data_IF_685097009338
#
_entry.id   IF_685097009338
#
_cell.length_a   1.000
_cell.length_b   1.000
_cell.length_c   1.000
_cell.angle_alpha   90.00
_cell.angle_beta   90.00
_cell.angle_gamma   90.00
#
_symmetry.space_group_name_H-M   'P 1'
#
loop_
_entity.id
_entity.type
_entity.pdbx_description
1 polymer ?
#
# COMPACT_ATOMS: atom_id res chain seq x y z
N UNK A 1 -55.06 7.69 28.38
CA UNK A 1 -55.37 8.96 27.13
C UNK A 1 -53.95 9.48 26.72
N UNK A 2 -53.29 9.00 25.60
CA UNK A 2 -53.04 9.10 24.52
C UNK A 2 -51.64 8.70 23.79
N UNK A 3 -51.95 7.10 23.48
CA UNK A 3 -51.01 6.53 22.12
C UNK A 3 -50.99 7.47 20.97
N UNK A 4 -49.75 6.69 20.19
CA UNK A 4 -49.01 6.88 18.81
C UNK A 4 -47.68 6.09 19.19
N UNK A 5 -46.88 5.61 18.03
CA UNK A 5 -47.69 4.94 16.38
C UNK A 5 -46.77 3.94 16.38
N UNK A 6 -46.85 2.72 15.91
CA UNK A 6 -46.30 1.68 15.08
C UNK A 6 -45.60 1.95 13.84
N UNK A 7 -44.46 1.48 13.96
CA UNK A 7 -43.31 0.99 12.52
C UNK A 7 -43.16 -0.57 12.42
N UNK A 8 -43.40 -1.17 11.57
CA UNK A 8 -43.33 -2.56 10.92
C UNK A 8 -42.29 -2.09 10.28
N UNK A 9 -40.96 -3.19 10.17
CA UNK A 9 -39.51 -3.60 9.64
C UNK A 9 -40.41 -4.67 8.68
N UNK A 10 -40.37 -4.31 7.04
CA UNK A 10 -40.44 -5.32 6.47
C UNK A 10 -39.13 -6.54 6.01
N UNK A 11 -39.03 -7.31 6.21
CA UNK A 11 -37.68 -8.36 6.33
C UNK A 11 -38.27 -8.92 4.66
N UNK A 12 -36.96 -8.27 3.74
CA UNK A 12 -36.97 -8.23 2.45
C UNK A 12 -35.50 -10.00 2.50
N UNK A 13 -36.50 -11.51 2.06
CA UNK A 13 -35.68 -12.64 2.15
C UNK A 13 -35.15 -12.64 0.36
N UNK A 14 -34.21 -13.32 0.06
CA UNK A 14 -33.54 -13.23 -1.34
C UNK A 14 -33.34 -14.98 -1.72
N UNK A 15 -33.73 -15.66 -2.81
CA UNK A 15 -34.08 -16.90 -2.62
C UNK A 15 -33.11 -17.12 -4.14
N UNK A 16 -32.19 -17.58 -3.79
CA UNK A 16 -31.16 -18.10 -5.46
C UNK A 16 -31.79 -19.33 -5.78
N UNK A 17 -32.51 -19.31 -6.82
CA UNK A 17 -32.68 -20.68 -7.71
C UNK A 17 -31.78 -21.28 -8.22
N UNK A 18 -31.61 -22.67 -8.40
CA UNK A 18 -30.08 -23.04 -9.47
C UNK A 18 -30.90 -23.89 -10.52
N UNK A 19 -30.63 -23.42 -11.65
CA UNK A 19 -30.32 -24.27 -12.94
C UNK A 19 -29.31 -24.82 -13.55
N UNK A 20 -29.20 -26.04 -13.68
CA UNK A 20 -28.58 -26.87 -14.89
C UNK A 20 -28.92 -27.25 -15.53
N UNK A 21 -28.38 -27.42 -16.41
CA UNK A 21 -28.80 -28.57 -18.00
C UNK A 21 -27.67 -28.75 -18.95
N UNK A 22 -27.44 -29.63 -19.41
CA UNK A 22 -26.34 -30.33 -20.13
C UNK A 22 -26.04 -30.65 -21.25
N UNK A 23 -25.43 -30.98 -21.90
CA UNK A 23 -24.74 -31.56 -23.15
C UNK A 23 -25.17 -32.06 -24.67
N UNK A 24 -24.61 -31.58 -25.32
CA UNK A 24 -23.94 -32.66 -26.25
C UNK A 24 -24.44 -32.76 -28.10
N UNK A 25 -24.20 -32.44 -29.03
CA UNK A 25 -23.95 -33.48 -30.04
C UNK A 25 -23.04 -32.81 -31.22
N UNK A 26 -22.31 -34.04 -31.70
CA UNK A 26 -21.62 -34.24 -32.89
C UNK A 26 -22.09 -34.13 -33.81
N UNK A 27 -21.85 -34.19 -35.25
CA UNK A 27 -20.96 -33.98 -35.93
C UNK A 27 -20.94 -34.29 -37.65
N UNK A 28 -19.93 -34.36 -38.46
CA UNK A 28 -19.29 -34.55 -40.14
C UNK A 28 -20.48 -33.49 -41.07
N UNK A 29 -19.94 -33.63 -42.04
CA UNK A 29 -19.33 -33.69 -43.74
C UNK A 29 -18.40 -33.15 -44.22
N UNK A 30 -17.96 -34.39 -44.96
CA UNK A 30 -16.63 -34.38 -46.14
C UNK A 30 -17.04 -34.18 -47.61
N UNK A 31 -16.15 -32.86 -48.08
CA UNK A 31 -16.15 -32.86 -49.43
C UNK A 31 -14.74 -32.39 -50.12
N UNK A 32 -14.11 -33.74 -50.66
CA UNK A 32 -12.50 -33.80 -51.99
C UNK A 32 -13.04 -33.51 -52.82
N UNK A 33 -11.58 -32.94 -53.46
CA UNK A 33 -10.93 -33.00 -55.01
C UNK A 33 -11.00 -31.75 -55.26
N UNK A 34 -9.18 -31.46 -56.06
CA UNK A 34 -7.86 -32.44 -56.56
C UNK A 34 -7.38 -31.46 -57.02
N UNK A 35 -5.91 -31.76 -57.16
CA UNK A 35 -4.76 -31.32 -57.74
C UNK A 35 -4.72 -30.75 -58.98
N UNK A 36 -3.87 -29.15 -59.11
CA UNK A 36 -3.02 -28.67 -60.22
C UNK A 36 -2.09 -28.29 -59.47
N UNK A 37 -0.91 -28.38 -60.53
CA UNK A 37 0.73 -28.07 -59.97
C UNK A 37 1.05 -26.74 -60.54
N UNK A 38 2.07 -26.56 -60.17
CA UNK A 38 3.65 -25.51 -59.81
C UNK A 38 3.77 -24.31 -60.75
N UNK A 39 3.88 -23.31 -60.50
CA UNK A 39 5.41 -22.43 -60.99
C UNK A 39 5.29 -21.79 -59.48
N UNK A 40 6.97 -21.44 -59.60
CA UNK A 40 6.86 -20.45 -58.37
C UNK A 40 7.03 -18.83 -59.04
N UNK A 41 6.20 -18.03 -57.64
CA UNK A 41 6.66 -16.75 -57.66
C UNK A 41 6.98 -15.87 -56.89
N UNK A 42 8.25 -15.43 -56.36
CA UNK A 42 8.65 -14.61 -55.68
C UNK A 42 7.61 -14.29 -54.23
N UNK A 43 8.82 -14.52 -53.11
CA UNK A 43 9.07 -14.00 -51.92
C UNK A 43 8.79 -12.40 -51.67
N UNK A 44 7.28 -11.95 -51.35
CA UNK A 44 6.80 -10.56 -50.98
C UNK A 44 6.62 -10.79 -49.53
N UNK A 45 7.63 -10.40 -48.91
CA UNK A 45 7.75 -10.17 -47.66
C UNK A 45 7.09 -8.78 -46.76
N UNK A 46 5.96 -9.76 -46.46
CA UNK A 46 5.22 -8.11 -46.03
C UNK A 46 5.64 -8.48 -44.45
N UNK A 47 5.69 -6.98 -44.60
CA UNK A 47 6.65 -6.88 -43.24
C UNK A 47 5.18 -6.59 -42.05
N UNK A 48 5.15 -7.65 -41.80
CA UNK A 48 3.89 -7.54 -40.41
C UNK A 48 4.52 -6.74 -39.30
N UNK A 49 3.74 -5.48 -39.07
CA UNK A 49 3.95 -4.27 -38.17
C UNK A 49 4.13 -5.06 -37.20
N UNK A 50 4.84 -5.14 -36.08
CA UNK A 50 5.14 -5.80 -35.04
C UNK A 50 3.98 -5.76 -33.43
N UNK A 51 3.19 -6.09 -33.24
CA UNK A 51 2.31 -5.99 -32.39
C UNK A 51 2.95 -4.63 -31.45
N UNK A 52 2.52 -3.31 -31.20
CA UNK A 52 2.30 -2.16 -30.60
C UNK A 52 3.01 -2.99 -29.51
N UNK A 53 3.64 -2.88 -28.68
CA UNK A 53 4.48 -2.26 -27.27
C UNK A 53 3.89 -2.21 -26.61
N UNK A 54 2.68 -2.47 -25.85
CA UNK A 54 1.91 -2.15 -24.53
C UNK A 54 3.31 -1.71 -23.60
N UNK A 55 3.93 -0.37 -23.64
CA UNK A 55 5.14 -0.47 -22.89
C UNK A 55 4.78 -0.35 -21.70
N UNK A 56 5.21 -1.64 -20.74
CA UNK A 56 4.74 -2.08 -19.66
C UNK A 56 5.04 -1.38 -18.56
N UNK A 57 4.05 -0.14 -18.43
CA UNK A 57 4.29 0.94 -17.38
C UNK A 57 4.86 0.38 -15.87
N UNK A 58 6.09 0.40 -15.71
CA UNK A 58 6.84 -0.57 -14.59
C UNK A 58 6.64 0.41 -13.02
N UNK A 59 6.89 -0.36 -12.24
CA UNK A 59 6.91 0.02 -10.85
C UNK A 59 7.92 1.21 -10.96
N UNK A 60 8.17 2.69 -10.70
CA UNK A 60 8.95 3.84 -10.07
C UNK A 60 9.37 3.63 -8.99
N UNK A 61 10.58 3.13 -8.51
CA UNK A 61 11.30 3.28 -7.28
C UNK A 61 12.45 4.43 -7.54
N UNK A 62 12.34 5.64 -6.32
CA UNK A 62 13.99 6.61 -6.09
C UNK A 62 13.95 6.56 -4.70
N UNK A 63 15.15 6.68 -4.83
CA UNK A 63 15.72 6.48 -2.76
C UNK A 63 17.31 7.12 -3.29
N UNK A 64 17.61 7.53 -2.38
CA UNK A 64 18.68 8.47 -1.86
C UNK A 64 19.18 9.31 -0.38
N UNK A 65 20.02 9.80 -0.19
CA UNK A 65 20.23 10.37 0.78
C UNK A 65 20.44 12.44 0.60
N UNK A 66 19.44 12.72 1.54
CA UNK A 66 19.83 14.19 1.55
C UNK A 66 20.24 14.92 2.88
N UNK A 67 20.85 15.35 3.09
CA UNK A 67 20.97 16.08 4.53
C UNK A 67 21.13 15.21 5.83
N UNK A 68 21.33 13.95 5.15
CA UNK A 68 22.13 12.85 6.35
C UNK A 68 20.80 12.61 6.47
N UNK A 69 19.72 12.31 5.91
CA UNK A 69 18.75 10.94 6.01
C UNK A 69 18.76 10.72 4.40
N UNK A 70 18.43 9.55 4.98
CA UNK A 70 17.77 8.53 3.65
C UNK A 70 15.93 8.97 3.19
N UNK A 71 15.99 8.58 2.04
CA UNK A 71 14.79 9.24 1.52
C UNK A 71 14.21 8.12 0.19
N UNK A 72 13.05 8.24 0.29
CA UNK A 72 12.59 6.88 -1.09
C UNK A 72 11.05 7.70 -1.32
N UNK A 73 10.88 7.41 -2.49
CA UNK A 73 9.41 7.56 -3.39
C UNK A 73 9.30 6.39 -4.60
N UNK A 74 8.06 5.60 -4.08
CA UNK A 74 7.81 4.62 -4.69
C UNK A 74 6.45 4.95 -5.00
N UNK A 75 6.05 4.50 -6.74
CA UNK A 75 4.48 4.60 -7.11
C UNK A 75 4.65 2.85 -7.90
N UNK A 76 3.27 2.82 -7.65
CA UNK A 76 2.89 1.63 -8.22
C UNK A 76 2.68 1.52 -9.64
N UNK A 77 2.64 0.27 -10.37
CA UNK A 77 2.28 0.29 -12.00
C UNK A 77 1.00 0.69 -12.27
N UNK A 78 0.86 1.47 -13.52
CA UNK A 78 0.42 2.17 -14.24
C UNK A 78 -0.46 3.12 -13.60
N UNK A 79 0.14 3.74 -12.52
CA UNK A 79 0.08 4.74 -11.56
C UNK A 79 -0.14 6.36 -12.70
N UNK A 80 -1.08 7.50 -12.43
CA UNK A 80 -1.13 8.49 -13.24
C UNK A 80 -1.99 9.35 -12.79
N UNK A 81 -1.69 10.52 -13.03
CA UNK A 81 -1.83 11.86 -12.28
C UNK A 81 -0.24 12.56 -11.65
N UNK A 82 -0.45 13.43 -11.26
CA UNK A 82 0.94 13.88 -10.17
C UNK A 82 1.25 13.76 -8.87
N UNK A 83 2.60 13.77 -9.10
CA UNK A 83 3.08 13.29 -7.29
C UNK A 83 4.13 13.98 -7.15
N UNK A 84 4.32 15.11 -6.59
CA UNK A 84 5.46 16.23 -6.67
C UNK A 84 6.48 16.45 -4.91
N UNK A 85 7.24 15.26 -5.02
CA UNK A 85 7.89 14.67 -3.62
C UNK A 85 8.81 15.94 -3.74
N UNK A 86 9.77 16.44 -2.52
CA UNK A 86 10.59 17.43 -2.32
C UNK A 86 11.17 17.30 -0.95
N UNK A 87 12.54 16.90 -1.30
CA UNK A 87 13.57 16.91 -0.04
C UNK A 87 14.26 18.34 0.18
N UNK A 88 13.25 18.70 1.58
CA UNK A 88 13.24 20.05 2.57
C UNK A 88 15.20 20.00 2.93
N UNK A 89 15.26 20.94 4.33
CA UNK A 89 16.27 20.92 4.88
C UNK A 89 16.08 20.27 5.95
N UNK A 90 17.85 19.46 6.35
CA UNK A 90 17.61 18.47 7.60
C UNK A 90 16.85 17.33 7.38
N UNK A 91 15.80 16.79 8.00
CA UNK A 91 15.19 16.08 8.06
C UNK A 91 13.43 15.91 7.39
N UNK A 92 13.31 17.30 6.80
CA UNK A 92 11.82 17.52 5.92
C UNK A 92 11.80 17.12 4.70
N UNK A 93 10.77 16.88 4.47
CA UNK A 93 10.20 16.48 3.52
C UNK A 93 9.11 16.60 3.47
N UNK A 94 8.52 17.43 1.53
CA UNK A 94 6.66 17.44 1.51
C UNK A 94 6.76 16.61 0.01
N UNK A 95 5.38 16.18 -0.11
CA UNK A 95 4.85 15.33 -1.21
C UNK A 95 3.77 16.32 -1.64
N UNK A 96 3.20 16.55 -2.72
CA UNK A 96 1.79 16.58 -3.18
C UNK A 96 1.24 16.01 -4.09
N UNK A 97 0.00 15.91 -4.40
CA UNK A 97 -0.20 15.34 -5.66
C UNK A 97 -1.63 16.07 -5.77
N UNK A 98 -2.18 15.70 -6.60
CA UNK A 98 -3.57 16.26 -7.28
C UNK A 98 -3.50 15.50 -8.85
N UNK A 99 -5.21 14.61 -9.06
CA UNK A 99 -5.57 13.84 -9.67
C UNK A 99 -4.90 12.33 -9.99
N UNK A 100 -4.26 12.38 -8.88
CA UNK A 100 -3.37 10.85 -8.25
C UNK A 100 -4.47 9.50 -8.42
N UNK A 101 -4.30 8.94 -9.51
CA UNK A 101 -4.90 7.44 -9.49
C UNK A 101 -3.33 6.44 -9.44
N UNK A 102 -3.92 5.47 -8.47
CA UNK A 102 -2.66 4.18 -7.97
C UNK A 102 -2.55 4.17 -6.85
N UNK A 103 -1.50 3.56 -5.96
CA UNK A 103 -0.77 3.78 -4.88
C UNK A 103 0.77 4.52 -5.09
N UNK A 104 1.20 5.63 -3.68
CA UNK A 104 2.39 5.21 -3.77
C UNK A 104 3.28 5.68 -2.36
N UNK A 105 4.35 5.37 -1.89
CA UNK A 105 4.70 5.97 -0.66
C UNK A 105 5.70 6.89 -1.02
N UNK A 106 6.20 7.46 0.10
CA UNK A 106 7.44 8.50 -0.01
C UNK A 106 7.75 9.06 1.77
N UNK A 107 8.83 8.97 1.93
CA UNK A 107 9.50 9.74 2.95
C UNK A 107 10.71 10.21 3.16
N UNK A 108 11.07 10.46 4.54
CA UNK A 108 12.53 10.29 5.11
C UNK A 108 12.97 9.52 6.04
N UNK A 109 14.01 8.92 6.83
CA UNK A 109 14.08 8.68 7.74
C UNK A 109 15.53 7.56 7.37
N UNK A 110 15.93 6.74 8.09
CA UNK A 110 17.85 6.39 8.42
C UNK A 110 17.93 5.01 7.57
N UNK A 111 18.69 5.07 6.59
CA UNK A 111 19.48 4.36 5.89
C UNK A 111 19.31 2.60 6.47
N UNK A 112 19.97 2.29 7.82
CA UNK A 112 19.71 1.44 8.51
C UNK A 112 18.75 1.95 9.57
N UNK A 113 17.90 0.50 9.20
CA UNK A 113 16.72 0.50 10.56
C UNK A 113 17.34 -0.22 11.90
N UNK A 114 16.41 0.30 13.56
CA UNK A 114 16.88 0.03 14.48
C UNK A 114 15.41 -0.08 15.48
N UNK A 115 15.57 -1.26 16.34
CA UNK A 115 14.42 -1.33 17.01
C UNK A 115 14.50 -0.18 18.03
N UNK A 116 15.56 0.36 18.44
CA UNK A 116 16.10 1.50 19.86
C UNK A 116 15.59 2.74 19.12
N UNK A 117 14.98 3.26 17.72
CA UNK A 117 15.00 3.86 17.02
C UNK A 117 13.64 4.96 18.31
N UNK A 118 14.51 6.40 18.60
CA UNK A 118 13.21 7.33 19.10
C UNK A 118 13.24 8.75 17.55
N UNK A 119 11.74 8.55 17.00
CA UNK A 119 11.90 9.57 16.16
C UNK A 119 11.14 10.62 16.86
N UNK A 120 11.73 11.83 16.63
CA UNK A 120 10.84 12.99 17.02
C UNK A 120 10.41 13.65 15.73
N UNK A 121 9.19 13.91 15.48
CA UNK A 121 8.81 14.33 14.59
C UNK A 121 7.67 15.48 14.10
N UNK A 122 7.04 17.03 13.11
CA UNK A 122 6.31 17.57 13.28
C UNK A 122 6.17 17.21 11.95
N UNK A 123 4.46 16.88 11.97
CA UNK A 123 3.68 16.88 10.68
C UNK A 123 3.02 18.22 10.53
N UNK A 124 3.72 19.60 10.06
CA UNK A 124 2.91 20.33 9.99
C UNK A 124 1.71 20.70 8.68
N UNK A 125 1.48 19.85 8.08
CA UNK A 125 0.47 19.77 6.80
C UNK A 125 0.21 18.43 6.74
N UNK A 126 -1.18 17.97 6.89
CA UNK A 126 -1.26 16.96 6.43
C UNK A 126 -3.36 17.01 5.91
N UNK A 127 -3.08 16.65 4.45
CA UNK A 127 -4.19 16.49 3.93
C UNK A 127 -4.60 15.40 2.58
N UNK A 128 -5.39 14.10 3.02
CA UNK A 128 -5.43 12.93 2.20
C UNK A 128 -6.37 12.58 1.77
N UNK A 129 -6.98 12.73 0.54
CA UNK A 129 -8.29 12.32 0.65
C UNK A 129 -8.47 11.10 -0.12
N UNK A 130 -7.26 10.27 -0.33
CA UNK A 130 -7.62 8.77 -0.73
C UNK A 130 -7.33 7.56 0.82
N UNK A 131 -7.23 6.70 0.00
CA UNK A 131 -6.43 5.65 1.49
C UNK A 131 -5.10 6.11 2.11
N UNK A 132 -4.33 5.33 2.70
CA UNK A 132 -3.23 5.69 3.18
C UNK A 132 -2.89 6.09 4.11
N UNK A 133 -1.48 5.72 5.16
CA UNK A 133 -0.99 6.65 6.12
C UNK A 133 -0.26 7.45 5.95
N UNK A 134 -0.33 8.37 7.79
CA UNK A 134 1.26 8.93 7.59
C UNK A 134 1.67 8.13 9.14
N UNK A 135 2.98 7.92 9.14
CA UNK A 135 3.83 7.29 10.38
C UNK A 135 4.97 6.53 10.02
N UNK A 136 5.63 5.60 11.29
CA UNK A 136 6.79 5.07 11.10
C UNK A 136 6.53 4.06 10.40
N UNK A 137 7.17 3.77 9.45
CA UNK A 137 7.41 2.53 8.45
C UNK A 137 8.46 1.86 8.15
N UNK A 138 8.35 0.69 7.99
CA UNK A 138 9.68 0.01 7.15
C UNK A 138 9.76 -1.70 7.25
N UNK A 139 10.70 -2.43 6.96
CA UNK A 139 10.72 -4.05 6.81
C UNK A 139 11.91 -4.49 7.73
N UNK A 140 11.28 -5.86 7.82
CA UNK A 140 12.55 -7.12 8.37
C UNK A 140 12.92 -8.31 7.59
N UNK A 141 13.93 -8.65 7.62
CA UNK A 141 14.49 -9.80 6.54
C UNK A 141 14.64 -10.58 7.73
N UNK A 142 13.80 -11.81 7.42
CA UNK A 142 14.18 -13.72 8.20
C UNK A 142 13.97 -13.22 10.14
N UNK A 143 12.49 -13.03 10.08
CA UNK A 143 11.47 -13.07 8.96
C UNK A 143 11.08 -11.95 8.25
N UNK A 144 10.20 -12.00 7.08
CA UNK A 144 9.72 -10.75 6.56
C UNK A 144 8.10 -10.18 6.91
N UNK A 145 9.09 -9.09 7.77
CA UNK A 145 7.61 -8.36 8.11
C UNK A 145 7.51 -6.59 7.57
N UNK A 146 6.39 -6.24 7.02
CA UNK A 146 6.27 -5.01 6.88
C UNK A 146 5.76 -4.74 8.00
N UNK A 147 6.04 -3.34 8.35
CA UNK A 147 5.25 -2.83 10.22
C UNK A 147 5.15 -1.75 9.82
N UNK A 148 4.60 -0.79 10.16
CA UNK A 148 3.52 0.02 10.83
C UNK A 148 3.54 0.61 12.09
N UNK A 149 3.98 2.14 12.50
CA UNK A 149 3.27 2.76 13.42
C UNK A 149 2.18 4.09 13.01
N UNK A 150 0.97 3.56 12.76
CA UNK A 150 0.32 4.56 12.02
C UNK A 150 -0.06 5.82 12.93
N UNK A 151 0.23 7.22 12.52
CA UNK A 151 -0.03 8.18 13.19
C UNK A 151 -1.51 8.87 13.00
N UNK A 152 -1.48 9.07 11.56
CA UNK A 152 -2.77 9.29 10.94
C UNK A 152 -3.14 8.62 9.62
N UNK A 153 -4.49 8.86 8.84
CA UNK A 153 -4.76 8.44 7.75
C UNK A 153 -5.43 8.96 7.61
N UNK A 154 -5.86 8.69 6.01
CA UNK A 154 -6.69 9.34 5.11
C UNK A 154 -7.91 8.55 4.64
N UNK A 155 -8.68 8.58 4.35
CA UNK A 155 -10.61 7.74 4.36
C UNK A 155 -10.77 7.11 4.87
N UNK A 156 -9.94 5.94 4.95
CA UNK A 156 -9.88 4.93 5.40
C UNK A 156 -8.84 4.29 6.92
N UNK A 157 -9.28 3.27 7.73
CA UNK A 157 -8.13 2.71 8.35
C UNK A 157 -6.79 2.26 7.50
N UNK A 158 -5.45 2.48 8.19
CA UNK A 158 -4.88 2.17 7.68
C UNK A 158 -4.40 0.43 7.11
N UNK A 159 -5.16 -0.28 8.39
CA UNK A 159 -4.86 -1.76 8.70
C UNK A 159 -6.05 -2.51 8.44
N UNK A 160 -6.04 -3.73 8.34
CA UNK A 160 -6.88 -5.03 8.61
C UNK A 160 -6.21 -6.15 8.71
N UNK A 161 -7.09 -6.76 9.01
CA UNK A 161 -6.37 -8.38 9.74
C UNK A 161 -7.49 -8.38 11.27
N UNK A 162 -6.30 -9.46 11.94
CA UNK A 162 -6.64 -9.95 13.13
C UNK A 162 -5.98 -8.22 14.64
N UNK A 163 -7.26 -8.37 15.09
CA UNK A 163 -6.53 -7.41 16.55
C UNK A 163 -6.21 -8.41 17.34
N UNK A 164 -5.09 -7.87 17.87
CA UNK A 164 -4.22 -8.23 18.87
C UNK A 164 -4.72 -7.39 20.49
N UNK A 165 -4.83 -6.28 20.60
CA UNK A 165 -4.86 -5.68 21.42
C UNK A 165 -4.30 -4.11 21.19
N UNK A 166 -4.99 -3.51 22.82
CA UNK A 166 -4.27 -2.19 22.69
C UNK A 166 -3.32 -1.73 23.87
N UNK A 167 -2.38 -0.97 23.83
CA UNK A 167 -1.39 -0.59 24.63
C UNK A 167 -1.02 0.80 24.31
N UNK A 168 -0.66 1.47 25.28
CA UNK A 168 -0.06 3.12 25.78
C UNK A 168 1.35 3.06 25.42
N UNK A 169 1.73 3.97 24.54
CA UNK A 169 2.82 4.72 23.72
C UNK A 169 2.91 6.01 23.92
N UNK A 170 3.83 6.94 24.38
CA UNK A 170 4.34 8.18 23.80
C UNK A 170 3.55 9.30 24.01
N UNK A 171 2.08 8.41 25.21
CA UNK A 171 1.28 9.65 26.02
C UNK A 171 -0.19 9.67 24.98
N UNK A 172 -0.44 8.29 24.30
CA UNK A 172 -1.86 8.06 23.43
C UNK A 172 -1.75 6.41 23.33
N UNK A 173 -2.56 6.40 22.84
CA UNK A 173 -3.27 4.80 22.69
C UNK A 173 -3.06 4.09 21.19
N UNK A 174 -2.56 2.94 21.17
CA UNK A 174 -2.59 2.20 19.88
C UNK A 174 -3.28 0.93 19.89
N UNK A 175 -3.88 0.71 19.11
CA UNK A 175 -4.45 -0.99 18.42
C UNK A 175 -3.63 -1.11 17.96
N UNK A 176 -3.10 -2.29 18.19
CA UNK A 176 -2.37 -3.57 17.42
C UNK A 176 -3.15 -4.42 16.89
N UNK A 177 -2.51 -4.96 15.07
CA UNK A 177 -3.13 -5.36 14.18
C UNK A 177 -2.10 -6.32 13.28
N UNK A 178 -2.67 -7.35 12.70
CA UNK A 178 -1.58 -8.07 11.84
C UNK A 178 -2.39 -8.79 10.83
N UNK A 179 -1.82 -9.49 9.77
CA UNK A 179 -2.08 -9.84 8.97
C UNK A 179 -1.13 -10.79 7.46
N UNK A 180 -1.94 -11.67 7.16
CA UNK A 180 -0.34 -12.22 6.37
C UNK A 180 -0.83 -11.72 4.92
N UNK A 181 0.55 -11.73 4.21
CA UNK A 181 0.16 -11.44 2.74
C UNK A 181 0.42 -12.09 1.90
N UNK A 182 -0.22 -12.76 0.76
CA UNK A 182 0.36 -13.35 -0.40
C UNK A 182 0.93 -11.88 -1.39
N UNK A 183 1.96 -11.77 -1.96
CA UNK A 183 2.59 -10.99 -2.56
C UNK A 183 3.82 -10.87 -2.64
N UNK A 184 4.91 -9.82 -3.27
CA UNK A 184 6.21 -9.50 -2.90
C UNK A 184 6.64 -9.33 -2.00
N UNK A 185 7.40 -9.91 -1.13
CA UNK A 185 8.35 -9.29 -0.12
C UNK A 185 9.49 -8.40 -0.92
N UNK A 186 10.16 -7.46 0.24
CA UNK A 186 11.30 -6.97 -0.19
C UNK A 186 12.45 -7.48 -0.81
N UNK A 187 12.63 -8.89 -0.69
CA UNK A 187 13.31 -9.41 -1.47
C UNK A 187 13.04 -9.93 -2.98
N UNK A 188 11.84 -9.54 -3.37
CA UNK A 188 10.64 -10.88 -4.56
C UNK A 188 10.64 -11.55 -4.08
N UNK A 189 10.31 -12.05 -3.31
CA UNK A 189 9.58 -13.40 -2.90
C UNK A 189 8.53 -13.19 -2.66
N UNK A 190 7.47 -14.59 -2.40
CA UNK A 190 6.39 -14.47 -2.28
C UNK A 190 5.75 -14.93 -0.80
N UNK A 191 4.86 -13.67 -0.36
CA UNK A 191 4.97 -13.95 1.38
C UNK A 191 5.30 -13.31 2.23
N UNK A 192 4.75 -12.36 3.40
CA UNK A 192 5.01 -11.69 4.07
C UNK A 192 4.02 -11.13 5.26
N UNK A 193 4.43 -10.90 6.79
CA UNK A 193 3.39 -10.30 7.81
C UNK A 193 3.43 -9.04 7.57
N UNK A 194 2.69 -8.39 7.86
CA UNK A 194 2.06 -7.00 8.20
C UNK A 194 1.68 -7.03 9.44
N UNK A 195 2.20 -6.12 10.32
CA UNK A 195 2.07 -5.47 11.36
C UNK A 195 1.79 -4.14 11.81
N UNK A 196 1.14 -3.45 13.10
CA UNK A 196 0.48 -2.31 13.10
C UNK A 196 0.64 -1.67 14.28
N UNK A 197 0.52 -0.70 14.77
CA UNK A 197 0.27 -0.51 15.71
C UNK A 197 0.14 1.44 15.17
N UNK A 198 -1.54 1.48 15.09
CA UNK A 198 -2.33 2.52 14.59
C UNK A 198 -2.86 3.58 15.77
N UNK A 199 -2.48 4.33 16.12
CA UNK A 199 -3.55 5.68 17.04
C UNK A 199 -4.96 4.92 17.29
N UNK A 200 -5.36 5.22 18.32
CA UNK A 200 -6.96 4.86 18.57
C UNK A 200 -7.33 6.31 18.22
N UNK A 201 -6.38 7.46 18.35
CA UNK A 201 -7.24 9.08 18.27
C UNK A 201 -6.00 9.67 17.29
N UNK A 202 -6.32 9.58 15.71
CA UNK A 202 -5.63 10.24 14.79
C UNK A 202 -4.95 11.50 15.18
N UNK A 203 -3.56 11.56 14.71
CA UNK A 203 -2.69 12.59 15.30
C UNK A 203 -2.67 13.88 14.52
N UNK A 204 -3.45 15.14 15.30
CA UNK A 204 -4.00 16.07 14.48
C UNK A 204 -2.53 17.02 14.03
N UNK A 205 -2.37 17.89 12.42
CA UNK A 205 -1.10 18.55 12.59
C UNK A 205 -0.33 19.56 13.30
N UNK A 206 1.04 19.59 13.06
CA UNK A 206 1.11 21.69 13.90
C UNK A 206 1.73 21.03 15.26
N UNK A 207 2.04 19.83 15.50
CA UNK A 207 2.59 19.56 17.26
C UNK A 207 3.67 18.63 16.97
N UNK A 208 4.70 18.71 17.89
CA UNK A 208 5.78 18.14 18.00
C UNK A 208 5.47 16.88 18.93
N UNK A 209 5.82 15.13 18.09
CA UNK A 209 5.50 13.87 18.52
C UNK A 209 6.61 13.30 18.56
N UNK A 210 6.30 12.33 19.28
CA UNK A 210 7.91 11.42 19.45
C UNK A 210 7.39 9.99 19.41
N UNK A 211 7.67 9.29 18.37
CA UNK A 211 7.68 7.64 18.46
C UNK A 211 8.84 7.16 19.06
N UNK A 212 8.36 6.15 20.00
CA UNK A 212 9.78 5.38 20.55
C UNK A 212 9.30 4.15 19.97
N UNK A 213 10.01 3.64 19.09
CA UNK A 213 9.70 2.38 18.54
C UNK A 213 9.70 1.06 19.00
N UNK A 214 10.88 1.04 20.54
CA UNK A 214 10.87 0.35 20.94
C UNK A 214 9.78 -0.44 21.61
N UNK A 215 8.94 0.62 21.84
CA UNK A 215 7.59 0.28 22.82
C UNK A 215 7.27 -0.45 21.74
N UNK A 216 7.19 -0.28 20.57
CA UNK A 216 5.87 -1.08 19.55
C UNK A 216 6.30 -2.17 19.51
N UNK A 217 7.68 -2.18 18.86
CA UNK A 217 8.25 -3.54 18.61
C UNK A 217 8.26 -4.49 20.00
N UNK A 218 8.18 -3.76 21.31
CA UNK A 218 8.40 -4.94 22.68
C UNK A 218 7.22 -5.85 22.62
N UNK A 219 5.40 -4.59 22.71
CA UNK A 219 4.51 -4.92 22.17
C UNK A 219 4.40 -6.36 20.98
N UNK A 220 4.68 -5.81 19.73
CA UNK A 220 4.51 -6.81 19.15
C UNK A 220 4.88 -8.29 19.58
N UNK A 221 5.99 -8.08 19.85
CA UNK A 221 6.98 -9.26 20.48
C UNK A 221 5.92 -9.93 21.50
N UNK A 222 5.65 -9.15 22.45
CA UNK A 222 4.83 -9.92 23.58
C UNK A 222 3.37 -10.39 22.87
N UNK A 223 2.99 -10.34 21.83
CA UNK A 223 1.83 -11.10 20.64
C UNK A 223 2.97 -11.99 20.15
N UNK A 224 3.80 -12.51 20.47
CA UNK A 224 4.91 -13.73 19.52
C UNK A 224 5.12 -13.13 18.11
N UNK A 225 4.82 -11.93 17.66
CA UNK A 225 5.55 -11.48 16.45
C UNK A 225 6.94 -10.34 16.91
N UNK A 226 7.95 -11.42 16.45
CA UNK A 226 9.60 -10.84 16.63
C UNK A 226 9.54 -10.37 15.09
N UNK A 227 9.94 -9.40 14.67
CA UNK A 227 11.01 -8.82 13.55
C UNK A 227 12.06 -9.44 13.69
N UNK A 228 12.42 -9.49 12.08
CA UNK A 228 13.93 -10.22 11.75
C UNK A 228 15.15 -8.80 11.82
N UNK A 229 15.95 -9.49 10.64
CA UNK A 229 16.83 -8.34 10.63
C UNK A 229 16.58 -6.97 10.46
N UNK A 230 16.13 -6.06 10.97
CA UNK A 230 16.24 -4.44 10.57
C UNK A 230 17.07 -3.78 10.00
N UNK A 231 18.42 -4.14 9.35
CA UNK A 231 19.04 -3.52 8.62
C UNK A 231 19.77 -2.80 7.40
N UNK A 232 17.99 -2.39 7.06
CA UNK A 232 17.66 -2.24 5.65
C UNK A 232 16.72 -0.47 6.24
N UNK A 233 16.71 0.68 4.98
CA UNK A 233 15.66 1.48 5.45
C UNK A 233 14.66 1.75 6.24
N UNK A 234 14.92 2.55 6.78
CA UNK A 234 12.61 3.00 7.68
C UNK A 234 12.85 4.28 7.60
N UNK A 235 11.74 4.69 7.22
CA UNK A 235 11.40 6.17 6.96
C UNK A 235 9.77 6.64 8.15
N UNK A 236 9.67 8.02 7.99
CA UNK A 236 8.41 8.46 8.09
C UNK A 236 7.97 8.59 6.88
N UNK A 237 6.83 7.53 7.01
CA UNK A 237 6.00 7.21 5.52
C UNK A 237 5.10 7.97 5.39
N UNK A 238 4.75 8.79 3.89
CA UNK A 238 3.66 9.47 3.37
C UNK A 238 3.13 8.44 2.47
N UNK A 239 1.74 7.56 2.76
CA UNK A 239 1.36 7.08 1.59
C UNK A 239 -0.19 7.45 1.35
N UNK A 240 -0.66 7.28 -0.22
CA UNK A 240 -1.77 7.08 -1.02
C UNK A 240 -2.21 6.39 -0.99
N UNK A 241 -3.41 5.95 -1.52
CA UNK A 241 -3.82 5.08 -2.63
C UNK A 241 -5.46 5.75 -2.97
N UNK A 242 -5.67 5.00 -4.43
CA UNK A 242 -6.86 5.27 -4.98
C UNK A 242 -7.04 6.21 -6.31
N UNK A 243 -8.22 6.36 -6.66
CA UNK A 243 -8.59 6.64 -7.66
C UNK A 243 -8.79 8.66 -7.69
N UNK A 244 -8.24 9.27 -8.04
CA UNK A 244 -8.64 11.12 -8.32
C UNK A 244 -8.36 11.35 -6.98
N UNK A 245 -7.13 11.11 -6.42
CA UNK A 245 -6.59 11.52 -5.24
C UNK A 245 -5.94 12.20 -5.28
N UNK A 246 -6.17 13.36 -4.04
CA UNK A 246 -5.70 14.54 -3.63
C UNK A 246 -4.81 14.78 -2.74
N UNK A 247 -3.75 15.53 -2.10
CA UNK A 247 -3.29 15.61 -1.18
C UNK A 247 -1.91 16.80 -0.52
N UNK A 248 -1.86 16.53 0.58
CA UNK A 248 -0.65 17.54 0.57
C UNK A 248 -0.08 17.32 1.95
N UNK A 249 1.07 16.82 2.49
CA UNK A 249 1.62 16.38 3.06
C UNK A 249 3.23 17.10 3.73
N UNK A 250 3.20 17.91 4.85
CA UNK A 250 4.54 18.35 4.70
C UNK A 250 5.39 17.54 6.23
N UNK A 251 6.38 17.11 6.29
CA UNK A 251 6.62 16.55 7.87
C UNK A 251 8.26 16.73 8.12
N UNK A 252 8.66 17.12 9.41
CA UNK A 252 9.75 17.27 9.57
C UNK A 252 10.10 16.11 10.51
N UNK A 253 11.22 15.21 10.32
CA UNK A 253 11.68 14.45 11.00
C UNK A 253 13.34 14.50 11.95
N UNK A 254 13.71 13.82 13.10
CA UNK A 254 15.51 14.07 13.89
C UNK A 254 15.26 13.00 15.24
N UNK A 255 16.32 12.90 15.10
CA UNK A 255 16.45 11.63 15.86
C UNK A 255 16.37 12.53 17.94
N UNK A 256 15.68 11.71 17.99
CA UNK A 256 15.56 12.21 19.91
C UNK A 256 16.65 11.61 20.43
#
# INVERSE_FOLDING_TARGET
>A
MKKQHSLTSVTRKVTFVAATIALASAALLTGCKKDARMEPEAVAVTATTPPSDKSAVTESYQSGTNNGFFWSLWKSDGATGTVNYANGAAGNYSVNWNGFNGNFTCGKGYSVGSANYKIGYNLSAYSNSGGGTFGWYGWSRSPFYEYYVNETWGAVSPHSGTFLGTFDSDGTAYNVWTRWMTGKNIDGGDGFRQIYSSRVTKAAPGQNRVITFANHYNKWKSYGYTLGQLNIPAIMVSETWGTNTNGNINCTIWAQ
#
